data_IF_018385485581
#
_entry.id   IF_018385485581
#
_cell.length_a   1.000
_cell.length_b   1.000
_cell.length_c   1.000
_cell.angle_alpha   90.00
_cell.angle_beta   90.00
_cell.angle_gamma   90.00
#
_symmetry.space_group_name_H-M   'P 1'
#
loop_
_entity.id
_entity.type
_entity.pdbx_description
1 polymer ?
#
# COMPACT_ATOMS: atom_id res chain seq x y z
N UNK A 1 -21.43 27.74 17.99
CA UNK A 1 -21.81 27.63 16.87
C UNK A 1 -20.37 27.28 16.16
N UNK A 2 -20.92 26.67 15.04
CA UNK A 2 -19.67 25.95 14.29
C UNK A 2 -19.51 26.89 13.03
N UNK A 3 -18.30 27.79 12.91
CA UNK A 3 -17.50 29.03 11.85
C UNK A 3 -16.21 28.26 11.34
N UNK A 4 -16.67 28.54 9.85
CA UNK A 4 -15.09 28.45 8.96
C UNK A 4 -14.44 29.94 9.13
N UNK A 5 -13.54 29.94 9.88
CA UNK A 5 -12.66 30.70 9.71
C UNK A 5 -11.33 30.87 8.51
N UNK A 6 -10.69 30.14 8.01
CA UNK A 6 -10.42 29.70 6.75
C UNK A 6 -10.39 28.64 6.25
N UNK A 7 -9.79 28.28 5.18
CA UNK A 7 -10.12 26.66 4.69
C UNK A 7 -8.91 25.51 5.53
N UNK A 8 -9.21 25.13 6.26
CA UNK A 8 -8.95 24.13 7.07
C UNK A 8 -9.14 24.66 8.29
N UNK A 9 -9.16 25.38 9.20
CA UNK A 9 -9.61 25.96 10.59
C UNK A 9 -10.95 25.87 10.94
N UNK A 10 -11.84 25.05 11.25
CA UNK A 10 -12.83 24.76 12.33
C UNK A 10 -12.92 25.20 13.77
N UNK A 11 -13.63 26.64 14.10
CA UNK A 11 -13.43 26.26 15.69
C UNK A 11 -15.27 25.97 15.71
N UNK A 12 -14.93 25.29 17.05
CA UNK A 12 -15.63 25.30 17.84
C UNK A 12 -15.84 25.75 19.34
N UNK A 13 -16.72 26.17 19.42
CA UNK A 13 -16.76 27.16 21.08
C UNK A 13 -15.52 27.86 21.20
N UNK A 14 -15.03 28.50 20.35
CA UNK A 14 -13.48 29.06 20.88
C UNK A 14 -12.14 28.43 20.85
N UNK A 15 -12.35 27.40 21.22
CA UNK A 15 -11.01 26.49 20.90
C UNK A 15 -10.95 26.45 19.46
N UNK A 16 -9.66 26.37 18.93
CA UNK A 16 -8.83 26.39 17.66
C UNK A 16 -8.27 24.78 17.59
N UNK A 17 -9.38 24.10 16.84
CA UNK A 17 -8.71 22.50 16.65
C UNK A 17 -7.44 22.70 15.63
N UNK A 18 -6.75 22.66 16.19
CA UNK A 18 -5.38 21.86 15.37
C UNK A 18 -5.75 20.82 14.50
N UNK A 19 -6.19 20.70 13.19
CA UNK A 19 -6.67 19.34 12.55
C UNK A 19 -5.52 18.57 12.41
N UNK A 20 -5.18 17.54 13.59
CA UNK A 20 -4.34 16.59 13.55
C UNK A 20 -4.78 15.99 12.39
N UNK A 21 -3.65 16.20 11.04
CA UNK A 21 -3.82 16.10 9.72
C UNK A 21 -3.06 14.68 9.80
N UNK A 22 -2.97 13.74 10.14
CA UNK A 22 -2.10 12.76 10.01
C UNK A 22 -3.48 11.95 9.09
N UNK A 23 -3.05 11.88 7.94
CA UNK A 23 -3.76 10.46 7.09
C UNK A 23 -3.61 9.94 7.34
N UNK A 24 -5.34 8.95 7.33
CA UNK A 24 -5.71 7.34 7.96
C UNK A 24 -4.98 6.19 7.27
N UNK A 25 -4.77 6.65 5.92
CA UNK A 25 -4.63 6.41 4.70
C UNK A 25 -2.66 5.64 4.75
N UNK A 26 -2.11 6.33 5.33
CA UNK A 26 -0.62 6.56 5.99
C UNK A 26 -0.57 5.88 7.24
N UNK A 27 -1.36 5.44 7.87
CA UNK A 27 -1.13 5.15 9.44
C UNK A 27 -1.05 4.27 9.81
N UNK A 28 -0.98 3.54 11.39
CA UNK A 28 -0.93 2.11 11.19
C UNK A 28 -0.80 1.03 10.24
N UNK A 29 -2.05 -0.35 10.38
CA UNK A 29 -1.73 -1.23 9.13
C UNK A 29 -2.31 -0.38 7.79
N UNK A 30 -1.82 0.55 7.48
CA UNK A 30 -1.92 1.07 6.09
C UNK A 30 -1.16 1.77 5.95
N UNK A 31 -0.08 1.89 7.13
CA UNK A 31 1.26 3.06 6.95
C UNK A 31 2.30 1.83 5.77
N UNK A 32 3.04 2.91 5.09
CA UNK A 32 3.57 2.48 3.48
C UNK A 32 4.75 1.67 4.41
N UNK A 33 4.85 0.03 3.30
CA UNK A 33 5.81 -0.64 3.23
C UNK A 33 6.88 -0.80 2.86
N UNK A 34 8.09 0.24 3.33
CA UNK A 34 8.96 0.69 2.40
C UNK A 34 10.04 -0.44 2.32
N UNK A 35 10.19 -1.20 2.65
CA UNK A 35 11.49 -2.38 2.63
C UNK A 35 11.08 -3.48 1.35
N UNK A 36 11.58 -4.08 0.83
CA UNK A 36 11.45 -4.94 -0.25
C UNK A 36 12.12 -6.44 0.23
N UNK A 37 11.63 -7.45 0.32
CA UNK A 37 11.83 -8.71 0.94
C UNK A 37 11.94 -9.80 0.10
N UNK A 38 12.94 -10.44 0.18
CA UNK A 38 13.50 -11.70 -1.14
C UNK A 38 13.61 -12.93 -0.18
N UNK A 39 12.54 -13.85 -0.80
CA UNK A 39 12.56 -15.16 0.08
C UNK A 39 13.29 -15.39 1.40
N UNK A 40 12.39 -14.19 2.61
CA UNK A 40 12.78 -14.56 3.62
C UNK A 40 11.86 -15.65 4.54
N UNK A 41 12.64 -16.85 5.10
CA UNK A 41 12.01 -17.92 5.60
C UNK A 41 11.29 -17.29 6.71
N UNK A 42 9.66 -18.06 6.88
CA UNK A 42 9.15 -17.58 8.13
C UNK A 42 9.54 -18.64 9.16
N UNK A 43 10.30 -18.24 10.09
CA UNK A 43 10.28 -19.11 11.12
C UNK A 43 9.82 -18.33 12.27
N UNK A 44 9.34 -19.41 13.06
CA UNK A 44 8.71 -19.21 14.22
C UNK A 44 8.02 -20.50 15.17
N UNK A 45 8.74 -21.10 15.77
CA UNK A 45 8.71 -22.40 16.79
C UNK A 45 7.24 -22.14 17.51
N UNK A 46 6.92 -20.86 17.89
CA UNK A 46 5.73 -20.66 18.65
C UNK A 46 4.10 -20.14 18.37
N UNK A 47 4.74 -20.62 16.65
CA UNK A 47 3.17 -20.66 15.94
C UNK A 47 2.30 -21.92 15.49
N UNK A 48 3.09 -23.38 16.41
CA UNK A 48 2.80 -24.63 15.84
C UNK A 48 3.48 -24.88 14.43
N UNK A 49 3.22 -26.28 13.75
CA UNK A 49 4.14 -26.19 12.07
C UNK A 49 2.47 -25.90 11.38
N UNK A 50 3.04 -26.23 9.86
CA UNK A 50 2.48 -26.21 8.88
C UNK A 50 1.97 -27.75 8.68
N UNK A 51 0.80 -27.82 8.92
CA UNK A 51 0.14 -29.42 8.31
C UNK A 51 0.31 -29.98 7.62
N UNK A 52 1.09 -30.97 7.54
CA UNK A 52 1.71 -32.21 6.88
C UNK A 52 1.33 -32.17 5.38
N UNK A 53 0.16 -32.52 5.23
CA UNK A 53 -1.12 -32.24 4.26
C UNK A 53 -1.02 -31.01 3.45
N UNK A 54 -1.03 -29.83 3.80
CA UNK A 54 -1.13 -28.50 3.46
C UNK A 54 -0.54 -29.02 1.69
N UNK A 55 -0.67 -28.48 0.53
CA UNK A 55 -0.24 -28.34 -0.37
C UNK A 55 0.62 -27.44 -0.84
N UNK A 56 2.09 -27.76 -1.47
CA UNK A 56 3.29 -26.72 -1.53
C UNK A 56 2.17 -25.46 -2.94
N UNK A 57 2.60 -24.69 -2.96
CA UNK A 57 1.56 -23.22 -3.71
C UNK A 57 2.30 -22.09 -3.10
N UNK A 58 1.47 -21.26 -3.38
CA UNK A 58 2.00 -19.62 -3.36
C UNK A 58 0.49 -19.00 -3.16
N UNK A 59 0.21 -17.57 -2.04
CA UNK A 59 -0.65 -16.82 -1.46
C UNK A 59 -0.06 -15.88 -2.05
N UNK A 60 -0.70 -15.08 -2.69
CA UNK A 60 -0.22 -13.55 -3.46
C UNK A 60 -1.58 -13.02 -3.18
N UNK A 61 -0.92 -11.70 -2.28
CA UNK A 61 -2.11 -10.50 -2.20
C UNK A 61 -1.22 -9.16 -2.63
N UNK A 62 -2.60 -8.48 -3.53
CA UNK A 62 -2.38 -6.98 -3.80
C UNK A 62 -2.49 -6.00 -3.48
N UNK A 63 -1.54 -4.90 -3.49
CA UNK A 63 -2.30 -3.66 -2.37
C UNK A 63 -1.50 -1.95 -3.20
N UNK A 64 -2.38 -1.23 -2.52
CA UNK A 64 -1.29 -0.16 -2.81
C UNK A 64 -0.35 0.32 -1.91
N UNK A 65 0.72 0.51 -2.43
CA UNK A 65 1.95 0.81 -1.28
C UNK A 65 2.07 2.59 -1.91
N UNK A 66 2.65 3.39 -1.41
CA UNK A 66 3.24 4.48 -2.20
C UNK A 66 4.89 3.98 -1.82
N UNK A 67 5.04 4.21 -3.04
CA UNK A 67 6.12 4.13 -3.57
C UNK A 67 7.57 5.13 -2.98
N UNK A 68 7.20 6.34 -2.75
CA UNK A 68 7.67 7.59 -1.81
C UNK A 68 6.43 7.86 -0.94
N UNK A 69 6.68 9.09 -0.37
CA UNK A 69 6.11 10.00 0.89
C UNK A 69 5.44 10.81 0.37
N UNK A 70 3.93 10.18 0.34
CA UNK A 70 2.90 11.20 -0.33
C UNK A 70 2.02 12.36 0.10
N UNK A 71 1.78 13.35 -0.46
CA UNK A 71 1.24 14.41 0.55
C UNK A 71 0.02 14.21 1.34
N UNK A 72 -0.36 14.90 1.37
CA UNK A 72 -1.79 14.79 3.03
C UNK A 72 -3.04 14.36 1.91
N UNK A 73 -2.96 14.52 0.70
CA UNK A 73 -4.10 14.01 -0.21
C UNK A 73 -4.04 12.48 -0.42
N UNK A 74 -3.21 11.60 -0.10
CA UNK A 74 -3.37 10.17 -0.37
C UNK A 74 -4.40 9.19 -0.07
N UNK A 75 -5.39 8.90 -0.69
CA UNK A 75 -6.52 8.10 -0.85
C UNK A 75 -6.07 6.72 -0.49
N UNK A 76 -7.02 5.95 -0.14
CA UNK A 76 -6.86 4.40 -0.06
C UNK A 76 -6.39 3.93 -1.49
N UNK A 77 -7.05 3.89 -2.50
CA UNK A 77 -6.83 3.37 -4.11
C UNK A 77 -5.45 4.12 -4.92
N UNK A 78 -4.77 4.91 -4.12
CA UNK A 78 -3.59 5.92 -4.53
C UNK A 78 -2.36 4.74 -4.16
N UNK A 79 -1.58 5.30 -5.13
CA UNK A 79 -0.39 4.55 -4.54
C UNK A 79 0.07 3.27 -6.09
N UNK A 80 1.63 2.69 -5.90
CA UNK A 80 1.64 1.62 -6.47
C UNK A 80 1.74 0.49 -6.00
N UNK A 81 1.30 -0.28 -6.81
CA UNK A 81 1.02 -1.95 -7.01
C UNK A 81 2.27 -2.43 -6.31
N UNK A 82 1.85 -3.15 -4.85
CA UNK A 82 3.19 -3.86 -4.59
C UNK A 82 2.06 -5.40 -4.48
N UNK A 83 3.21 -6.55 -4.66
CA UNK A 83 2.77 -7.96 -4.29
C UNK A 83 3.39 -8.17 -3.16
N UNK A 84 2.58 -8.79 -2.34
CA UNK A 84 3.24 -9.90 -1.14
C UNK A 84 2.63 -11.15 -1.39
N UNK A 85 3.85 -12.38 -0.94
CA UNK A 85 3.57 -13.33 -1.40
C UNK A 85 4.45 -14.14 0.07
N UNK A 86 3.34 -15.13 -0.23
CA UNK A 86 3.91 -16.70 1.17
C UNK A 86 3.78 -17.51 -0.13
N UNK A 87 5.23 -18.25 -0.13
CA UNK A 87 5.35 -19.73 -0.76
C UNK A 87 5.45 -20.61 0.15
N UNK A 88 4.54 -21.69 0.17
CA UNK A 88 5.02 -23.19 0.50
C UNK A 88 5.58 -24.09 0.25
N UNK A 89 6.06 -24.49 0.43
CA UNK A 89 6.92 -25.59 -0.28
C UNK A 89 7.27 -26.70 0.85
N UNK A 90 7.81 -28.01 0.57
CA UNK A 90 8.43 -28.76 1.05
C UNK A 90 10.14 -28.80 0.99
N UNK A 91 10.49 -29.05 2.08
CA UNK A 91 12.01 -29.19 1.56
C UNK A 91 12.92 -30.84 1.36
N UNK A 92 13.75 -30.76 1.23
CA UNK A 92 14.59 -32.25 0.82
C UNK A 92 14.33 -33.27 2.08
N UNK A 93 14.41 -32.59 2.99
CA UNK A 93 13.90 -33.43 4.39
C UNK A 93 12.69 -34.04 4.67
N UNK A 94 11.53 -33.36 3.70
CA UNK A 94 10.09 -33.98 4.10
C UNK A 94 9.71 -32.29 4.93
N UNK A 95 10.02 -31.58 4.98
CA UNK A 95 9.57 -30.28 5.46
C UNK A 95 8.80 -29.50 5.19
N UNK A 96 7.79 -29.14 5.80
CA UNK A 96 6.97 -27.82 5.22
C UNK A 96 7.44 -26.28 5.71
N UNK A 97 8.38 -25.65 4.35
CA UNK A 97 8.67 -24.17 4.61
C UNK A 97 7.53 -23.25 4.47
N UNK A 98 7.63 -22.06 5.08
CA UNK A 98 6.94 -20.81 4.27
C UNK A 98 8.02 -19.58 4.08
N UNK A 99 8.21 -19.17 2.45
CA UNK A 99 8.96 -17.99 2.48
C UNK A 99 8.05 -16.84 2.30
N UNK A 100 8.76 -15.59 2.87
CA UNK A 100 7.74 -14.25 2.18
C UNK A 100 8.56 -13.95 1.37
N UNK A 101 7.68 -12.88 0.58
CA UNK A 101 8.28 -11.88 -0.49
C UNK A 101 7.63 -10.67 -1.13
N UNK A 102 7.87 -9.74 -0.99
CA UNK A 102 7.22 -8.50 -1.64
C UNK A 102 8.49 -7.53 -2.37
N UNK A 103 7.31 -7.41 -3.65
CA UNK A 103 8.08 -6.65 -4.46
C UNK A 103 6.88 -5.37 -5.32
N UNK A 104 7.46 -4.59 -5.53
CA UNK A 104 6.69 -3.38 -6.50
C UNK A 104 6.49 -3.65 -7.88
N UNK A 105 5.51 -3.56 -8.44
CA UNK A 105 4.90 -3.87 -10.03
C UNK A 105 5.33 -3.39 -10.74
N UNK A 106 6.43 -3.72 -11.47
CA UNK A 106 7.50 -2.82 -12.33
C UNK A 106 6.52 -1.93 -13.66
N UNK A 107 5.67 -0.98 -13.37
CA UNK A 107 4.54 -0.40 -14.03
C UNK A 107 5.37 1.07 -14.35
N UNK A 108 5.41 1.24 -15.93
CA UNK A 108 6.12 2.62 -16.76
C UNK A 108 5.66 3.70 -15.13
N UNK A 109 4.53 3.93 -14.85
CA UNK A 109 4.67 5.32 -13.72
C UNK A 109 5.69 5.16 -12.60
N UNK A 110 6.01 3.65 -12.16
CA UNK A 110 6.95 3.85 -11.25
C UNK A 110 8.50 4.23 -11.66
N UNK A 111 8.30 3.49 -12.83
CA UNK A 111 9.97 4.07 -14.14
C UNK A 111 10.06 5.78 -13.75
N UNK A 112 8.76 6.16 -14.19
CA UNK A 112 9.15 7.39 -14.13
C UNK A 112 9.36 7.99 -12.86
N UNK A 113 8.38 7.68 -11.59
CA UNK A 113 8.59 8.32 -10.58
C UNK A 113 9.94 8.41 -9.68
N UNK A 114 10.52 7.36 -9.92
CA UNK A 114 12.02 6.98 -9.86
C UNK A 114 13.12 8.32 -10.66
N UNK A 115 12.64 7.96 -11.48
CA UNK A 115 13.59 9.42 -12.49
C UNK A 115 13.34 10.57 -12.16
N UNK A 116 11.86 10.93 -11.93
CA UNK A 116 11.95 12.51 -11.52
C UNK A 116 11.73 12.46 -9.88
N UNK A 117 12.55 11.21 -9.09
CA UNK A 117 12.18 11.63 -7.87
C UNK A 117 11.29 12.30 -7.22
N UNK A 118 10.17 11.77 -7.81
CA UNK A 118 8.86 12.58 -7.29
C UNK A 118 7.73 11.28 -6.93
N UNK A 119 6.66 10.96 -6.15
CA UNK A 119 5.56 10.22 -6.06
C UNK A 119 5.03 10.27 -7.51
N UNK A 120 4.60 9.11 -8.13
CA UNK A 120 4.10 8.60 -9.17
C UNK A 120 2.70 9.69 -9.30
N UNK A 121 2.16 10.72 -10.22
CA UNK A 121 1.14 11.33 -11.09
C UNK A 121 0.43 10.38 -10.44
N UNK A 122 -0.51 10.42 -9.30
CA UNK A 122 -1.82 9.46 -9.06
C UNK A 122 -3.13 10.13 -9.92
N UNK A 123 -3.42 8.95 -10.70
CA UNK A 123 -4.62 9.37 -11.57
C UNK A 123 -5.97 9.26 -10.57
N UNK A 124 -6.19 10.11 -9.62
CA UNK A 124 -7.20 9.94 -8.57
C UNK A 124 -8.60 9.36 -9.41
N UNK A 125 -9.65 8.76 -9.01
CA UNK A 125 -10.78 8.38 -9.39
C UNK A 125 -11.59 9.90 -9.95
N UNK A 126 -11.29 11.08 -9.55
CA UNK A 126 -11.39 12.58 -10.47
C UNK A 126 -10.98 12.41 -11.92
N UNK A 127 -9.45 12.35 -11.92
CA UNK A 127 -8.84 12.14 -13.20
C UNK A 127 -9.00 11.32 -14.02
N UNK A 128 -9.36 9.70 -13.32
CA UNK A 128 -9.95 8.94 -14.22
C UNK A 128 -11.13 9.01 -14.79
N UNK A 129 -12.28 9.32 -14.24
CA UNK A 129 -13.25 9.86 -14.91
C UNK A 129 -13.23 10.73 -15.81
N UNK A 130 -12.31 12.08 -15.82
CA UNK A 130 -12.45 13.06 -16.66
C UNK A 130 -12.11 12.25 -17.57
N UNK A 131 -10.36 11.34 -17.80
CA UNK A 131 -10.17 10.73 -19.17
C UNK A 131 -10.52 9.92 -19.90
N UNK A 132 -11.80 9.09 -19.06
CA UNK A 132 -12.75 8.14 -19.61
C UNK A 132 -13.68 9.35 -20.65
N UNK A 133 -14.25 10.15 -19.84
CA UNK A 133 -14.90 11.07 -20.41
C UNK A 133 -14.04 11.39 -21.55
N UNK A 134 -13.12 11.94 -21.87
CA UNK A 134 -12.48 12.26 -23.08
C UNK A 134 -12.43 11.07 -23.93
N UNK A 135 -12.18 9.79 -23.32
CA UNK A 135 -12.38 8.67 -24.66
C UNK A 135 -13.79 8.50 -25.10
N UNK A 136 -14.82 8.83 -24.51
CA UNK A 136 -15.95 8.80 -24.46
C UNK A 136 -16.49 9.91 -25.69
N UNK A 137 -16.15 11.02 -25.41
CA UNK A 137 -16.49 11.92 -26.14
C UNK A 137 -15.96 12.20 -27.02
N UNK A 138 -15.01 11.79 -27.86
CA UNK A 138 -13.78 12.09 -29.29
C UNK A 138 -14.55 10.32 -29.72
#
# INVERSE_FOLDING_TARGET
PVRMLEPGILSINGAELEEDTQNVYLSCNWAPVKREFILCELRGKEYGKIPDDFPSGMYLRNGPNPLRDPDNKYGWFDGSGMIHSVRFQVDDDGVHRAYYTNRFIKTGFIKIADLLQRPPVNITVQKGIRRLMNVLYN
#
